data_IF_843180507248
#
_entry.id   IF_843180507248
#
_cell.length_a   1.000
_cell.length_b   1.000
_cell.length_c   1.000
_cell.angle_alpha   90.00
_cell.angle_beta   90.00
_cell.angle_gamma   90.00
#
_symmetry.space_group_name_H-M   'P 1'
#
loop_
_entity.id
_entity.type
_entity.pdbx_description
1 polymer ?
#
# COMPACT_ATOMS: atom_id res chain seq x y z
N UNK A 1 26.92 -8.26 -8.18
CA UNK A 1 26.06 -8.68 -8.74
C UNK A 1 25.04 -8.13 -7.27
N UNK A 2 23.87 -7.31 -7.43
CA UNK A 2 23.15 -6.85 -6.38
C UNK A 2 22.06 -8.36 -6.03
N UNK A 3 22.07 -8.91 -5.12
CA UNK A 3 21.12 -10.11 -4.78
C UNK A 3 19.58 -9.31 -4.78
N UNK A 4 18.80 -10.40 -5.91
CA UNK A 4 17.44 -10.58 -6.36
C UNK A 4 16.57 -9.86 -5.19
N UNK A 5 16.87 -10.37 -3.98
CA UNK A 5 16.39 -9.50 -3.22
C UNK A 5 16.65 -8.25 -1.80
N UNK A 6 18.27 -8.09 -2.66
CA UNK A 6 18.78 -6.67 -2.04
C UNK A 6 17.40 -5.56 -2.25
N UNK A 7 16.79 -4.99 -1.05
CA UNK A 7 15.66 -3.67 -1.25
C UNK A 7 17.11 -2.47 -0.75
N UNK A 8 15.74 -1.63 -1.27
CA UNK A 8 16.36 -0.36 -1.32
C UNK A 8 16.81 -0.19 0.70
N UNK A 9 17.70 0.93 0.97
CA UNK A 9 17.42 1.53 2.34
C UNK A 9 16.26 1.98 2.87
N UNK A 10 15.11 1.46 3.97
CA UNK A 10 14.07 1.77 4.49
C UNK A 10 12.89 0.88 3.76
N UNK A 11 13.41 -0.02 2.77
CA UNK A 11 12.18 -1.61 2.58
C UNK A 11 12.17 -2.29 3.61
N UNK A 12 11.17 -2.94 3.74
CA UNK A 12 10.93 -4.39 4.84
C UNK A 12 11.37 -5.40 4.06
N UNK A 13 12.53 -5.70 4.62
CA UNK A 13 13.15 -7.28 4.00
C UNK A 13 12.16 -8.63 3.72
N UNK A 14 12.33 -9.29 2.88
CA UNK A 14 11.47 -10.18 2.94
C UNK A 14 12.30 -11.46 3.65
N UNK A 15 11.50 -12.04 4.03
CA UNK A 15 11.86 -13.53 5.12
C UNK A 15 12.17 -14.50 4.43
N UNK A 16 13.52 -15.36 4.58
CA UNK A 16 13.65 -16.22 3.71
C UNK A 16 12.52 -17.28 3.00
N UNK A 17 11.47 -17.47 4.14
CA UNK A 17 10.20 -17.89 3.59
C UNK A 17 9.37 -17.59 2.84
N UNK A 18 9.13 -15.97 2.60
CA UNK A 18 8.81 -15.41 2.34
C UNK A 18 8.92 -15.43 0.47
N UNK A 19 10.62 -15.50 0.37
CA UNK A 19 11.55 -15.21 -0.87
C UNK A 19 11.08 -16.68 -1.74
N UNK A 20 10.46 -17.84 -0.78
CA UNK A 20 10.46 -18.95 -1.24
C UNK A 20 9.18 -18.99 -2.22
N UNK A 21 7.94 -17.83 -1.96
CA UNK A 21 7.25 -17.59 -2.38
C UNK A 21 6.61 -16.90 -3.61
N UNK A 22 7.75 -17.08 -4.36
CA UNK A 22 8.21 -16.55 -5.54
C UNK A 22 7.83 -17.27 -6.77
N UNK A 23 6.51 -17.07 -7.36
CA UNK A 23 6.37 -17.85 -8.37
C UNK A 23 6.96 -17.87 -9.77
N UNK A 24 7.29 -17.11 -10.13
CA UNK A 24 8.14 -16.74 -11.34
C UNK A 24 9.56 -16.73 -11.73
N UNK A 25 9.81 -18.16 -12.26
CA UNK A 25 10.88 -18.87 -12.44
C UNK A 25 12.04 -17.73 -13.73
N UNK A 26 11.69 -17.22 -14.13
CA UNK A 26 12.25 -16.35 -14.99
C UNK A 26 12.71 -15.52 -14.53
N UNK A 27 12.63 -15.20 -12.79
CA UNK A 27 12.74 -13.80 -12.21
C UNK A 27 14.33 -14.10 -11.61
N UNK A 28 15.65 -13.36 -12.21
CA UNK A 28 16.93 -14.08 -11.61
C UNK A 28 17.44 -12.66 -11.08
N UNK A 29 16.54 -11.40 -11.18
CA UNK A 29 17.61 -10.25 -11.04
C UNK A 29 16.29 -9.17 -10.28
N UNK A 30 16.70 -8.18 -9.88
CA UNK A 30 15.79 -6.90 -9.10
C UNK A 30 15.15 -6.29 -9.97
N UNK A 31 15.41 -6.34 -11.21
CA UNK A 31 14.91 -5.53 -12.45
C UNK A 31 14.06 -6.21 -12.90
N UNK A 32 14.06 -7.75 -12.89
CA UNK A 32 13.21 -8.99 -13.19
C UNK A 32 11.90 -8.22 -12.57
N UNK A 33 12.45 -8.80 -11.21
CA UNK A 33 11.18 -8.75 -10.08
C UNK A 33 10.22 -7.27 -10.16
N UNK A 34 10.92 -6.33 -10.56
CA UNK A 34 10.46 -5.06 -10.67
C UNK A 34 8.75 -4.70 -11.72
N UNK A 35 9.77 -5.37 -12.61
CA UNK A 35 9.05 -5.66 -13.90
C UNK A 35 7.42 -6.62 -13.87
N UNK A 36 8.29 -7.98 -13.32
CA UNK A 36 7.12 -8.64 -12.82
C UNK A 36 5.95 -8.34 -11.80
N UNK A 37 6.37 -7.58 -10.84
CA UNK A 37 5.57 -6.72 -9.67
C UNK A 37 4.72 -5.82 -10.27
N UNK A 38 4.91 -4.81 -11.33
CA UNK A 38 4.83 -3.66 -11.83
C UNK A 38 3.27 -4.67 -12.76
N UNK A 39 3.92 -5.34 -13.70
CA UNK A 39 2.89 -5.70 -14.78
C UNK A 39 1.78 -6.15 -13.85
N UNK A 40 1.92 -6.82 -12.31
CA UNK A 40 0.85 -7.65 -11.92
C UNK A 40 0.18 -6.80 -11.21
N UNK A 41 0.96 -5.35 -11.19
CA UNK A 41 0.56 -4.30 -10.53
C UNK A 41 -0.34 -3.36 -11.02
N UNK A 42 -0.34 -3.34 -12.52
CA UNK A 42 -1.64 -3.08 -13.77
C UNK A 42 -2.66 -3.31 -13.86
N UNK A 43 -2.66 -4.90 -13.77
CA UNK A 43 -3.55 -5.78 -13.89
C UNK A 43 -4.74 -6.00 -13.18
N UNK A 44 -4.47 -5.43 -11.46
CA UNK A 44 -4.58 -5.74 -10.11
C UNK A 44 -5.55 -4.35 -10.06
N UNK A 45 -4.75 -2.83 -10.15
CA UNK A 45 -5.35 -1.79 -10.57
C UNK A 45 -6.10 -1.55 -11.81
N UNK A 46 -6.58 -2.34 -12.93
CA UNK A 46 -7.09 -2.23 -14.25
C UNK A 46 -8.70 -3.21 -13.60
N UNK A 47 -8.33 -4.14 -12.68
CA UNK A 47 -9.33 -4.86 -11.96
C UNK A 47 -10.05 -4.04 -11.08
N UNK A 48 -9.68 -3.07 -9.64
CA UNK A 48 -10.39 -2.68 -8.73
C UNK A 48 -10.83 -1.40 -9.66
N UNK A 49 -10.78 -0.55 -10.67
CA UNK A 49 -11.04 0.58 -11.64
C UNK A 49 -12.68 0.12 -12.03
N UNK A 50 -12.36 -1.32 -12.15
CA UNK A 50 -13.95 -1.53 -12.68
C UNK A 50 -14.75 -2.15 -11.75
N UNK A 51 -14.73 -2.14 -10.29
CA UNK A 51 -15.38 -2.67 -9.65
C UNK A 51 -15.99 -1.62 -8.70
N UNK A 52 -16.40 -1.05 -9.35
CA UNK A 52 -17.87 0.24 -8.59
C UNK A 52 -18.50 -0.55 -8.02
N UNK A 53 -19.40 0.30 -6.51
CA UNK A 53 -20.15 0.05 -5.91
C UNK A 53 -20.11 -1.55 -4.63
N UNK A 54 -18.70 -1.59 -4.89
CA UNK A 54 -18.56 -2.89 -3.84
C UNK A 54 -18.42 -2.36 -2.58
N UNK A 55 -18.85 -2.80 -1.38
CA UNK A 55 -17.45 -2.60 -0.11
C UNK A 55 -16.20 -2.85 0.05
N UNK A 56 -15.41 -2.00 -0.41
CA UNK A 56 -14.24 -1.64 -0.58
C UNK A 56 -13.65 -1.20 0.76
N UNK A 57 -14.51 -1.60 1.76
CA UNK A 57 -14.33 -0.83 3.17
C UNK A 57 -14.22 -2.42 3.64
N UNK A 58 -14.24 -3.91 3.38
CA UNK A 58 -14.23 -4.84 3.67
C UNK A 58 -12.90 -5.50 3.79
N UNK A 59 -12.59 -6.25 4.90
CA UNK A 59 -11.43 -7.09 5.13
C UNK A 59 -11.07 -8.07 3.53
N UNK A 60 -11.99 -8.61 3.41
CA UNK A 60 -11.64 -9.28 2.11
C UNK A 60 -11.65 -8.27 0.92
N UNK A 61 -12.30 -7.04 0.41
CA UNK A 61 -11.59 -6.33 -0.11
C UNK A 61 -10.37 -6.23 -0.03
N UNK A 62 -9.45 -5.73 0.76
CA UNK A 62 -8.45 -5.24 1.51
C UNK A 62 -7.33 -6.53 1.23
N UNK A 63 -7.38 -8.10 1.29
CA UNK A 63 -6.72 -8.99 0.79
C UNK A 63 -7.03 -9.22 -0.65
N UNK A 64 -7.81 -9.19 -1.13
CA UNK A 64 -8.20 -9.48 -2.44
C UNK A 64 -8.04 -8.67 -3.42
N UNK A 65 -7.66 -7.30 -2.63
CA UNK A 65 -6.95 -6.16 -3.93
C UNK A 65 -5.51 -6.34 -3.94
N UNK A 66 -5.01 -6.40 -2.74
CA UNK A 66 -3.34 -7.17 -2.30
C UNK A 66 -3.06 -8.26 -2.92
N UNK A 67 -3.89 -9.19 -3.41
CA UNK A 67 -3.61 -10.48 -3.89
C UNK A 67 -3.94 -10.23 -5.67
N UNK A 68 -4.79 -9.54 -6.19
CA UNK A 68 -4.99 -8.96 -7.19
C UNK A 68 -3.74 -8.14 -7.98
N UNK A 69 -3.30 -7.48 -7.15
CA UNK A 69 -2.01 -6.68 -7.31
C UNK A 69 -0.66 -7.54 -7.39
N UNK A 70 -0.33 -8.54 -6.67
CA UNK A 70 0.92 -9.34 -6.15
C UNK A 70 0.86 -10.91 -6.80
N UNK A 71 -0.55 -11.40 -7.04
CA UNK A 71 -0.41 -12.94 -6.84
C UNK A 71 0.13 -13.74 -8.22
N UNK A 72 0.22 -12.98 -9.17
CA UNK A 72 0.73 -13.41 -10.36
C UNK A 72 2.08 -13.50 -9.60
N UNK A 73 3.15 -12.93 -8.96
CA UNK A 73 4.52 -12.98 -8.58
C UNK A 73 4.24 -13.80 -7.37
N UNK A 74 3.74 -13.67 -6.32
CA UNK A 74 4.11 -13.86 -4.78
C UNK A 74 2.70 -15.19 -4.35
N UNK A 75 3.20 -16.10 -3.80
CA UNK A 75 2.12 -17.44 -3.43
C UNK A 75 1.34 -16.66 -2.03
N UNK A 76 1.95 -16.18 -1.49
CA UNK A 76 1.33 -15.30 -0.22
C UNK A 76 0.67 -14.11 -0.28
N UNK A 77 0.41 -13.21 -1.49
CA UNK A 77 -0.32 -12.58 -1.79
C UNK A 77 -2.13 -12.29 -1.65
N UNK A 78 -2.14 -11.50 -1.06
CA UNK A 78 -3.47 -11.57 0.12
C UNK A 78 -3.51 -12.46 1.32
N UNK A 79 -2.37 -12.85 1.32
CA UNK A 79 -2.84 -13.61 3.39
C UNK A 79 -1.21 -12.25 4.08
N UNK A 80 -1.91 -11.82 5.20
CA UNK A 80 -1.37 -11.55 6.12
C UNK A 80 -0.06 -12.25 6.75
N UNK A 81 0.78 -11.30 6.82
CA UNK A 81 2.65 -11.69 7.47
C UNK A 81 1.99 -12.03 8.17
N UNK A 82 2.78 -13.13 8.77
CA UNK A 82 2.87 -14.18 10.37
C UNK A 82 4.08 -13.92 11.30
N UNK A 83 5.04 -13.03 10.88
CA UNK A 83 6.18 -12.72 11.41
C UNK A 83 6.23 -11.39 11.61
N UNK A 84 7.22 -10.76 12.82
CA UNK A 84 7.43 -9.54 13.36
C UNK A 84 8.10 -8.71 12.52
N UNK A 85 7.83 -7.37 12.42
CA UNK A 85 8.58 -6.32 11.41
C UNK A 85 9.31 -5.37 11.78
N UNK A 86 10.22 -4.60 11.58
CA UNK A 86 11.06 -3.73 12.10
C UNK A 86 10.14 -2.64 12.14
N UNK A 87 8.90 -2.53 11.13
CA UNK A 87 7.82 -1.61 11.24
C UNK A 87 6.31 -2.47 11.31
N UNK A 88 5.33 -1.59 11.78
CA UNK A 88 3.96 -2.13 11.54
C UNK A 88 3.92 -2.93 13.01
N UNK A 89 1.91 -3.23 13.21
CA UNK A 89 1.77 -3.91 14.55
C UNK A 89 2.30 -5.53 14.51
N UNK A 90 2.22 -5.97 15.58
CA UNK A 90 2.61 -7.51 16.04
C UNK A 90 1.63 -7.89 14.93
N UNK A 91 2.12 -9.26 14.56
CA UNK A 91 1.26 -9.89 13.65
C UNK A 91 0.17 -10.69 14.10
N UNK A 92 -0.14 -10.85 15.18
CA UNK A 92 -1.48 -11.17 15.40
C UNK A 92 -2.07 -10.46 15.83
N UNK A 93 -2.02 -8.91 15.79
CA UNK A 93 -3.45 -7.74 15.95
C UNK A 93 -3.61 -7.29 14.50
N UNK A 94 -2.74 -7.59 13.37
CA UNK A 94 -3.02 -7.50 11.89
C UNK A 94 -4.67 -7.47 11.57
N UNK A 95 -5.47 -8.21 11.91
CA UNK A 95 -6.58 -8.38 11.60
C UNK A 95 -7.49 -7.24 12.59
N UNK A 96 -7.47 -7.21 13.90
CA UNK A 96 -8.28 -6.39 14.67
C UNK A 96 -7.63 -5.31 14.42
N UNK A 97 -6.73 -4.51 13.98
CA UNK A 97 -5.98 -3.35 13.48
C UNK A 97 -6.56 -2.82 12.01
N UNK A 98 -6.81 -3.68 11.26
CA UNK A 98 -7.34 -3.73 9.99
C UNK A 98 -8.76 -3.59 10.01
N UNK A 99 -9.89 -4.40 11.39
CA UNK A 99 -11.13 -4.47 11.15
C UNK A 99 -11.31 -2.99 11.42
N UNK A 100 -10.71 -2.39 12.63
CA UNK A 100 -10.78 -1.22 13.51
C UNK A 100 -10.73 -0.39 12.56
N UNK A 101 -9.75 0.02 11.50
CA UNK A 101 -9.64 0.84 10.51
C UNK A 101 -10.76 1.20 9.96
N UNK A 102 -10.80 -0.36 9.47
CA UNK A 102 -12.02 -0.06 8.17
C UNK A 102 -13.15 0.47 8.57
N UNK A 103 -13.72 0.14 10.05
CA UNK A 103 -14.87 0.57 10.54
C UNK A 103 -14.77 2.56 11.05
N UNK A 104 -13.48 2.58 11.42
CA UNK A 104 -13.07 4.35 11.30
C UNK A 104 -13.55 5.33 9.92
N UNK A 105 -12.83 4.56 9.09
CA UNK A 105 -12.74 5.33 7.95
C UNK A 105 -14.60 5.04 7.19
N UNK A 106 -15.21 3.82 7.60
CA UNK A 106 -16.88 4.23 7.46
C UNK A 106 -17.52 5.13 8.06
N UNK A 107 -17.26 5.15 9.42
CA UNK A 107 -17.75 6.22 10.29
C UNK A 107 -17.08 7.57 10.35
N UNK A 108 -16.16 7.86 9.58
CA UNK A 108 -15.33 9.19 8.48
C UNK A 108 -16.15 9.39 7.30
N UNK A 109 -16.64 8.26 6.59
CA UNK A 109 -17.43 8.93 5.25
C UNK A 109 -18.81 8.87 5.77
N UNK A 110 -19.73 8.12 6.62
CA UNK A 110 -20.91 8.96 6.91
C UNK A 110 -21.23 9.88 7.91
N UNK A 111 -20.04 10.70 8.46
CA UNK A 111 -20.33 11.61 9.17
C UNK A 111 -19.56 12.88 8.66
N UNK A 112 -19.22 13.14 7.68
CA UNK A 112 -17.99 13.59 6.68
C UNK A 112 -17.31 14.18 7.72
N UNK A 113 -16.25 13.37 8.90
CA UNK A 113 -15.60 13.74 9.55
C UNK A 113 -14.74 14.68 9.21
N UNK A 114 -14.30 14.09 8.07
CA UNK A 114 -12.55 14.64 7.14
C UNK A 114 -13.13 15.45 5.88
N UNK A 115 -12.74 16.18 4.91
CA UNK A 115 -12.15 16.30 3.61
C UNK A 115 -12.12 15.11 3.31
N UNK A 116 -12.31 14.39 2.00
CA UNK A 116 -12.67 13.34 1.35
C UNK A 116 -10.73 13.00 0.54
N UNK A 117 -10.03 14.04 0.57
CA UNK A 117 -8.92 14.14 0.18
C UNK A 117 -7.95 13.42 1.75
N UNK A 118 -8.41 14.12 3.41
CA UNK A 118 -7.47 13.64 4.37
C UNK A 118 -8.19 12.21 4.54
N UNK A 119 -9.77 12.23 4.57
CA UNK A 119 -10.00 10.74 4.60
C UNK A 119 -9.35 9.62 4.12
N UNK A 120 -9.48 9.97 2.56
CA UNK A 120 -8.03 8.61 2.46
C UNK A 120 -6.76 8.64 2.62
N UNK A 121 -6.31 9.63 2.75
CA UNK A 121 -5.08 9.93 2.90
C UNK A 121 -4.82 9.43 4.40
N UNK A 122 -5.51 9.50 5.03
CA UNK A 122 -5.92 8.88 6.52
C UNK A 122 -5.96 7.33 6.68
N UNK A 123 -6.68 6.55 5.68
CA UNK A 123 -6.70 5.27 5.23
C UNK A 123 -5.19 4.91 4.76
N UNK A 124 -4.75 5.49 3.91
CA UNK A 124 -3.74 5.05 3.38
C UNK A 124 -2.55 4.77 4.65
N UNK A 125 -1.98 6.23 5.43
CA UNK A 125 -1.76 6.25 6.24
C UNK A 125 -1.13 5.21 7.58
N UNK A 126 -2.31 4.96 8.16
CA UNK A 126 -2.87 3.88 9.28
C UNK A 126 -2.76 2.44 8.23
N UNK A 127 -3.05 1.75 6.81
CA UNK A 127 -2.59 1.08 6.18
C UNK A 127 -1.42 0.55 6.02
N UNK A 128 -0.56 1.33 6.51
CA UNK A 128 1.23 1.61 6.02
C UNK A 128 1.41 1.62 7.21
N UNK A 129 0.80 1.98 8.33
CA UNK A 129 1.18 2.05 9.77
C UNK A 129 1.07 0.61 10.28
N UNK A 130 0.06 -0.09 9.81
CA UNK A 130 -0.52 -1.61 10.36
C UNK A 130 0.29 -2.56 9.48
N UNK A 131 0.53 -2.14 8.39
CA UNK A 131 1.81 -3.14 7.29
C UNK A 131 1.60 -4.38 7.58
N UNK A 132 0.10 -4.72 7.06
CA UNK A 132 -0.72 -6.42 6.87
C UNK A 132 0.28 -6.56 6.05
N UNK A 133 0.88 -7.44 5.01
CA UNK A 133 1.36 -7.96 4.58
C UNK A 133 2.88 -8.30 4.52
N UNK A 134 3.32 -9.55 4.13
CA UNK A 134 4.54 -9.37 3.37
C UNK A 134 5.79 -8.35 2.75
N UNK A 135 5.02 -7.76 1.91
CA UNK A 135 5.44 -7.02 1.11
C UNK A 135 4.58 -6.10 0.57
N UNK A 136 4.42 -5.04 -0.27
CA UNK A 136 3.39 -4.40 -1.05
C UNK A 136 2.46 -3.58 -0.28
N UNK A 137 3.24 -3.02 1.03
CA UNK A 137 2.15 -2.73 1.87
C UNK A 137 1.81 -0.55 1.42
N UNK A 138 2.82 -0.65 0.86
CA UNK A 138 2.65 0.99 0.20
C UNK A 138 2.00 1.39 -0.76
N UNK A 139 2.26 0.44 -1.85
CA UNK A 139 1.31 0.55 -3.12
C UNK A 139 -0.13 -0.09 -2.89
N UNK A 140 0.17 -1.33 -2.27
CA UNK A 140 -1.24 -1.44 -1.70
C UNK A 140 -1.91 -0.43 -1.28
N UNK A 141 -2.03 0.28 0.09
CA UNK A 141 -2.16 1.15 0.40
C UNK A 141 -3.05 2.76 -0.30
N UNK A 142 -1.75 3.08 -1.55
CA UNK A 142 -1.93 3.91 -2.53
C UNK A 142 -3.08 3.68 -3.49
N UNK A 143 -3.31 2.18 -3.42
CA UNK A 143 -3.94 1.98 -4.38
C UNK A 143 -5.23 1.52 -3.55
N UNK A 144 -5.48 1.91 -2.26
CA UNK A 144 -6.63 1.86 -1.63
C UNK A 144 -7.40 3.42 -1.35
N UNK A 145 -6.10 4.10 -0.86
CA UNK A 145 -6.53 5.59 -1.14
C UNK A 145 -6.93 6.55 -2.03
N UNK A 146 -6.32 5.71 -3.56
CA UNK A 146 -7.28 6.24 -4.88
C UNK A 146 -8.38 6.01 -5.42
N UNK A 147 -8.56 4.56 -4.82
CA UNK A 147 -9.92 4.10 -4.69
C UNK A 147 -11.23 4.82 -3.62
N UNK A 148 -10.62 4.90 -3.02
CA UNK A 148 -11.59 5.32 -2.06
C UNK A 148 -12.20 6.92 -1.97
N UNK A 149 -11.24 7.44 -2.62
CA UNK A 149 -10.92 9.11 -3.19
C UNK A 149 -11.98 9.03 -3.83
N UNK A 150 -11.63 8.13 -5.26
CA UNK A 150 -12.44 8.73 -6.37
C UNK A 150 -13.90 8.05 -6.05
N UNK A 151 -14.15 7.12 -5.38
CA UNK A 151 -15.40 7.01 -4.62
C UNK A 151 -16.09 8.12 -3.88
N UNK A 152 -15.33 8.98 -3.28
CA UNK A 152 -16.01 10.42 -2.63
C UNK A 152 -15.62 11.52 -3.70
N UNK A 153 -15.79 11.28 -4.85
CA UNK A 153 -16.30 12.20 -5.87
C UNK A 153 -15.07 12.87 -6.05
N UNK A 154 -13.70 12.57 -6.00
CA UNK A 154 -12.35 13.59 -5.96
C UNK A 154 -11.50 12.35 -6.90
N UNK A 155 -10.49 12.91 -7.50
CA UNK A 155 -10.05 12.98 -8.38
C UNK A 155 -8.54 12.01 -7.50
N UNK A 156 -8.33 10.64 -8.68
CA UNK A 156 -7.01 9.99 -7.70
C UNK A 156 -5.70 10.90 -7.67
N UNK A 157 -4.96 10.55 -6.52
CA UNK A 157 -3.61 11.19 -6.16
C UNK A 157 -2.62 10.86 -7.11
N UNK A 158 -1.51 11.77 -7.12
CA UNK A 158 -0.86 11.80 -8.07
C UNK A 158 0.34 11.16 -7.82
N UNK A 159 0.81 10.84 -5.92
CA UNK A 159 1.70 10.52 -5.10
C UNK A 159 2.90 11.15 -5.81
N UNK A 160 3.33 12.03 -5.87
CA UNK A 160 4.76 13.15 -6.15
C UNK A 160 5.03 12.98 -7.33
N UNK A 161 3.99 13.13 -8.24
CA UNK A 161 3.90 12.78 -9.84
C UNK A 161 4.99 12.30 -10.06
N UNK A 162 5.32 11.63 -11.40
CA UNK A 162 6.07 11.48 -12.57
C UNK A 162 7.20 12.44 -12.76
N UNK A 163 7.48 13.07 -11.76
CA UNK A 163 8.77 13.97 -11.69
C UNK A 163 10.32 13.00 -11.80
N UNK A 164 10.92 13.03 -12.81
CA UNK A 164 11.81 12.09 -13.42
C UNK A 164 13.19 12.65 -12.22
N UNK A 165 13.25 13.27 -11.36
CA UNK A 165 14.06 13.79 -10.38
C UNK A 165 14.05 12.92 -8.94
N UNK A 166 15.08 11.90 -9.19
CA UNK A 166 15.76 11.25 -8.31
C UNK A 166 14.79 10.44 -7.10
N UNK A 167 14.36 9.34 -7.80
CA UNK A 167 13.73 8.06 -7.19
C UNK A 167 13.91 8.52 -5.72
N UNK A 168 15.26 8.51 -5.33
CA UNK A 168 15.55 8.75 -3.97
C UNK A 168 15.09 9.41 -2.96
N UNK A 169 14.91 10.84 -3.72
CA UNK A 169 14.39 11.76 -3.07
C UNK A 169 12.93 12.15 -2.74
N UNK A 170 12.16 11.51 -4.24
CA UNK A 170 11.21 11.15 -3.67
C UNK A 170 10.76 10.00 -2.49
N UNK A 171 11.31 9.50 -2.40
CA UNK A 171 11.04 8.23 -1.05
C UNK A 171 11.61 8.85 -0.01
N UNK A 172 12.68 9.64 0.27
CA UNK A 172 13.00 10.30 1.24
C UNK A 172 11.94 11.72 1.48
N UNK A 173 11.29 12.78 0.53
CA UNK A 173 10.16 13.12 0.83
C UNK A 173 8.45 12.67 1.67
N UNK A 174 8.20 11.42 0.80
CA UNK A 174 7.07 10.30 1.23
C UNK A 174 7.25 9.77 2.51
N UNK A 175 8.77 9.28 3.28
CA UNK A 175 8.61 9.00 4.16
C UNK A 175 8.57 9.61 5.81
N UNK A 176 9.09 10.77 5.02
CA UNK A 176 9.17 12.01 6.14
C UNK A 176 7.62 12.58 6.17
N UNK A 177 6.75 12.67 5.08
CA UNK A 177 5.65 13.19 4.83
C UNK A 177 5.14 12.04 6.23
N UNK A 178 5.22 11.17 5.84
CA UNK A 178 4.51 9.48 6.91
C UNK A 178 4.98 9.20 8.21
N UNK A 179 6.28 10.36 8.99
CA UNK A 179 6.73 10.28 10.02
C UNK A 179 6.13 11.73 10.45
N UNK A 180 5.65 12.92 9.63
CA UNK A 180 4.80 13.88 10.21
C UNK A 180 3.10 13.24 10.84
N UNK A 181 2.72 12.63 9.63
CA UNK A 181 1.72 11.82 10.19
C UNK A 181 1.59 11.12 11.38
N UNK A 182 2.30 10.14 11.84
CA UNK A 182 2.14 9.48 13.10
C UNK A 182 2.80 10.36 13.71
N UNK A 183 3.08 11.90 13.73
CA UNK A 183 3.27 12.86 15.10
C UNK A 183 1.50 14.04 15.21
N UNK A 184 0.41 13.15 13.97
CA UNK A 184 -0.66 13.91 13.68
C UNK A 184 -0.34 14.86 12.77
N UNK A 185 0.72 15.38 12.39
CA UNK A 185 0.26 16.09 10.97
C UNK A 185 -0.02 15.47 9.76
N UNK A 186 -0.93 15.71 9.31
CA UNK A 186 -1.07 14.99 8.07
C UNK A 186 -0.98 15.73 7.10
N UNK A 187 -0.71 17.33 7.03
CA UNK A 187 -0.52 18.38 6.04
C UNK A 187 0.58 17.96 4.63
N UNK A 188 1.63 17.61 5.50
CA UNK A 188 2.87 17.01 4.62
C UNK A 188 2.45 15.96 3.38
N UNK A 189 1.62 14.92 4.25
CA UNK A 189 1.08 13.87 3.57
C UNK A 189 0.09 14.08 2.48
N UNK A 190 -0.92 14.84 2.89
CA UNK A 190 -2.20 15.51 1.85
C UNK A 190 -0.85 16.16 0.86
N UNK A 191 -0.40 17.04 0.95
CA UNK A 191 0.26 17.56 -0.12
C UNK A 191 1.50 16.33 -0.75
N UNK A 192 1.86 15.76 -0.78
CA UNK A 192 2.93 14.65 -0.90
C UNK A 192 1.73 13.85 -2.04
N UNK A 193 0.12 13.75 -1.46
CA UNK A 193 -0.28 12.85 -2.33
C UNK A 193 -0.89 13.97 -3.31
N UNK A 194 -1.31 14.82 -3.26
CA UNK A 194 -1.62 15.79 -4.59
C UNK A 194 -0.46 16.23 -5.09
N UNK A 195 0.48 16.27 -5.05
CA UNK A 195 1.82 16.70 -5.89
C UNK A 195 2.19 16.12 -6.65
N UNK A 196 2.23 16.52 -8.27
CA UNK A 196 2.54 15.64 -9.54
C UNK A 196 4.10 16.20 -10.07
#
# INVERSE_FOLDING_TARGET
>A
MSDLFDEPDDATPLEPEERDGLLQSWVTTRADLNEAEQASIDKGAAWARRRRGRDMLSEDFVRLLHKRMFGEVWAWAGSYRRTGRNIGVGACRIPAEVAQLLDDVRYWVEHDTYDPDETAVRLHHRLVAIHPFPNGNGRHARMMADLLVQQLGRPPFAWGGADLTDIGEKRRRYINALQSADRHDMAPLLTFARSA
#
